data_IF_843346606779
#
_entry.id   IF_843346606779
#
_cell.length_a   1.000
_cell.length_b   1.000
_cell.length_c   1.000
_cell.angle_alpha   90.00
_cell.angle_beta   90.00
_cell.angle_gamma   90.00
#
_symmetry.space_group_name_H-M   'P 1'
#
loop_
_entity.id
_entity.type
_entity.pdbx_description
1 polymer ?
#
# COMPACT_ATOMS: atom_id res chain seq x y z
N UNK A 1 -33.18 5.41 -1.84
CA UNK A 1 -31.83 4.86 -2.90
C UNK A 1 -30.73 5.96 -3.15
N UNK A 2 -30.99 7.15 -3.19
CA UNK A 2 -30.46 8.69 -3.31
C UNK A 2 -29.51 8.31 -1.89
N UNK A 3 -29.60 8.19 -0.75
CA UNK A 3 -28.97 8.10 0.33
C UNK A 3 -27.80 7.00 0.29
N UNK A 4 -27.46 5.95 -0.21
CA UNK A 4 -26.83 4.68 -0.09
C UNK A 4 -26.24 5.29 -1.49
N UNK A 5 -26.38 5.95 -2.51
CA UNK A 5 -25.66 6.12 -3.75
C UNK A 5 -24.19 7.02 -3.61
N UNK A 6 -24.62 8.03 -2.80
CA UNK A 6 -23.35 9.63 -2.33
C UNK A 6 -22.10 8.72 -1.59
N UNK A 7 -22.24 8.13 -0.22
CA UNK A 7 -21.65 7.28 0.23
C UNK A 7 -20.55 6.79 -1.04
N UNK A 8 -20.92 5.27 -1.26
CA UNK A 8 -20.78 4.43 -1.94
C UNK A 8 -20.02 5.15 -3.32
N UNK A 9 -20.44 5.92 -3.96
CA UNK A 9 -19.51 6.49 -4.87
C UNK A 9 -18.61 7.48 -4.46
N UNK A 10 -18.47 8.06 -3.24
CA UNK A 10 -17.65 8.95 -2.40
C UNK A 10 -16.46 8.18 -2.32
N UNK A 11 -17.15 6.68 -1.32
CA UNK A 11 -16.23 5.77 -1.13
C UNK A 11 -15.08 5.02 -2.01
N UNK A 12 -15.95 4.31 -3.20
CA UNK A 12 -14.96 4.19 -4.48
C UNK A 12 -14.14 5.23 -4.98
N UNK A 13 -14.68 6.75 -5.19
CA UNK A 13 -13.70 7.60 -5.60
C UNK A 13 -12.48 8.02 -4.58
N UNK A 14 -12.30 7.78 -3.35
CA UNK A 14 -11.29 8.15 -2.57
C UNK A 14 -10.59 6.91 -2.43
N UNK A 15 -11.37 5.90 -2.14
CA UNK A 15 -10.22 4.87 -2.37
C UNK A 15 -9.57 4.77 -3.84
N UNK A 16 -10.22 4.79 -4.91
CA UNK A 16 -9.38 4.03 -6.19
C UNK A 16 -8.82 5.40 -6.66
N UNK A 17 -8.62 6.75 -6.19
CA UNK A 17 -7.74 7.96 -5.89
C UNK A 17 -6.65 7.63 -5.32
N UNK A 18 -6.79 7.28 -3.96
CA UNK A 18 -5.57 7.34 -2.52
C UNK A 18 -4.87 6.23 -3.43
N UNK A 19 -5.08 5.15 -3.89
CA UNK A 19 -4.63 3.95 -4.14
C UNK A 19 -3.67 4.58 -5.62
N UNK A 20 -4.08 4.86 -6.30
CA UNK A 20 -3.38 5.52 -7.72
C UNK A 20 -2.66 6.15 -7.38
N UNK A 21 -2.93 7.47 -6.19
CA UNK A 21 -2.20 8.41 -5.98
C UNK A 21 -0.67 7.98 -5.40
N UNK A 22 -1.01 7.10 -4.12
CA UNK A 22 0.43 6.13 -3.45
C UNK A 22 1.32 6.01 -3.89
N UNK A 23 0.31 5.17 -5.34
CA UNK A 23 1.17 4.01 -6.96
C UNK A 23 1.85 4.76 -7.39
N UNK A 24 1.80 6.49 -7.09
CA UNK A 24 1.92 7.11 -8.58
C UNK A 24 3.36 7.99 -7.24
N UNK A 25 3.41 8.44 -6.41
CA UNK A 25 4.35 9.28 -5.66
C UNK A 25 5.12 8.09 -5.14
N UNK A 26 5.04 7.00 -4.93
CA UNK A 26 6.37 5.65 -4.73
C UNK A 26 6.99 5.71 -6.64
N UNK A 27 6.16 5.91 -7.27
CA UNK A 27 7.18 5.99 -8.62
C UNK A 27 8.07 7.10 -9.11
N UNK A 28 7.58 8.29 -8.16
CA UNK A 28 8.50 9.60 -8.40
C UNK A 28 10.28 9.37 -7.67
N UNK A 29 11.24 9.73 -8.52
CA UNK A 29 12.47 10.01 -7.89
C UNK A 29 12.61 10.23 -6.66
N UNK A 30 13.74 9.23 -6.22
CA UNK A 30 13.55 9.75 -4.46
C UNK A 30 13.99 10.59 -4.22
N UNK A 31 14.72 11.80 -4.35
CA UNK A 31 14.53 13.27 -3.97
C UNK A 31 13.21 14.21 -3.79
N UNK A 32 12.02 13.73 -4.18
CA UNK A 32 10.87 13.93 -4.22
C UNK A 32 9.93 13.39 -2.70
N UNK A 33 10.49 12.31 -2.46
CA UNK A 33 10.08 11.32 -1.17
C UNK A 33 10.11 12.27 0.00
N UNK A 34 10.56 13.62 0.46
CA UNK A 34 10.23 14.00 1.28
C UNK A 34 9.57 14.72 1.35
N UNK A 35 9.36 15.70 -0.08
CA UNK A 35 8.10 16.32 -0.42
C UNK A 35 6.71 15.97 -0.10
N UNK A 36 6.59 14.61 -0.56
CA UNK A 36 5.58 13.74 -0.65
C UNK A 36 5.09 13.33 0.77
N UNK A 37 6.04 13.22 1.63
CA UNK A 37 6.26 12.54 3.48
C UNK A 37 5.52 13.84 3.93
N UNK A 38 6.30 15.23 3.73
CA UNK A 38 5.66 16.41 4.02
C UNK A 38 4.33 17.15 4.01
N UNK A 39 3.86 16.84 2.91
CA UNK A 39 2.56 16.50 1.89
C UNK A 39 1.99 15.56 3.08
N UNK A 40 1.84 14.38 3.23
CA UNK A 40 0.81 13.31 4.13
C UNK A 40 1.09 13.66 5.00
N UNK A 41 1.95 14.08 6.00
CA UNK A 41 2.20 14.07 7.34
C UNK A 41 1.95 15.47 7.59
N UNK A 42 1.27 16.65 6.59
CA UNK A 42 0.33 17.78 7.14
C UNK A 42 -1.28 17.24 7.43
N UNK A 43 -1.48 16.34 5.82
CA UNK A 43 -2.64 15.73 6.06
C UNK A 43 -2.82 15.42 7.15
N UNK A 44 -2.54 13.88 7.26
CA UNK A 44 -2.48 13.77 8.69
C UNK A 44 -2.73 14.20 9.65
N UNK A 45 -2.17 15.55 10.40
CA UNK A 45 -2.24 16.72 11.10
C UNK A 45 -3.82 17.00 10.61
N UNK A 46 -3.95 17.39 9.78
CA UNK A 46 -5.64 17.37 9.11
C UNK A 46 -6.58 16.49 9.72
N UNK A 47 -6.18 15.14 9.33
CA UNK A 47 -7.33 14.41 9.39
C UNK A 47 -7.37 13.45 10.93
N UNK A 48 -6.42 14.40 11.96
CA UNK A 48 -6.77 13.75 13.26
C UNK A 48 -7.80 15.13 13.65
N UNK A 49 -7.51 16.22 13.26
CA UNK A 49 -8.17 17.52 13.43
C UNK A 49 -9.85 17.28 13.03
N UNK A 50 -9.84 16.90 11.56
CA UNK A 50 -10.64 16.11 11.01
C UNK A 50 -11.73 14.98 12.00
N UNK A 51 -11.21 13.64 12.52
CA UNK A 51 -11.61 13.39 13.54
C UNK A 51 -11.96 13.66 14.71
N UNK A 52 -11.05 14.50 15.40
CA UNK A 52 -11.66 15.36 16.68
C UNK A 52 -12.78 16.32 16.15
N UNK A 53 -12.92 16.98 15.00
CA UNK A 53 -14.38 17.71 14.84
C UNK A 53 -15.59 16.86 15.10
N UNK A 54 -14.98 16.11 14.15
CA UNK A 54 -16.58 15.11 13.82
C UNK A 54 -16.89 13.74 15.09
N UNK A 55 -16.31 13.84 16.02
CA UNK A 55 -16.13 12.75 16.95
C UNK A 55 -18.02 13.14 17.78
N UNK A 56 -18.40 14.33 17.57
CA UNK A 56 -19.33 14.60 18.57
C UNK A 56 -20.82 14.65 17.31
N UNK A 57 -20.32 15.13 16.02
CA UNK A 57 -21.58 15.42 14.66
C UNK A 57 -21.75 14.07 14.31
N UNK A 58 -23.07 13.93 14.67
CA UNK A 58 -24.29 13.04 13.96
C UNK A 58 -24.72 13.57 12.97
N UNK A 59 -24.43 14.28 12.45
CA UNK A 59 -24.84 14.72 11.06
C UNK A 59 -24.41 13.63 9.72
N UNK A 60 -25.04 14.22 8.75
CA UNK A 60 -24.30 13.36 7.11
C UNK A 60 -22.64 13.63 6.96
N UNK A 61 -22.85 15.25 7.35
CA UNK A 61 -21.50 15.33 7.35
C UNK A 61 -20.12 14.84 8.43
N UNK A 62 -20.80 15.11 9.43
CA UNK A 62 -19.96 14.52 10.18
C UNK A 62 -19.46 12.63 9.97
N UNK A 63 -20.51 11.89 8.95
CA UNK A 63 -20.04 10.56 8.52
C UNK A 63 -18.76 10.98 7.75
N UNK A 64 -19.05 11.81 6.52
CA UNK A 64 -18.02 11.87 5.57
C UNK A 64 -16.96 12.38 5.97
N UNK A 65 -16.96 13.58 6.82
CA UNK A 65 -16.07 14.08 7.40
C UNK A 65 -14.45 12.90 8.48
N UNK A 66 -15.44 12.39 9.43
CA UNK A 66 -15.04 11.32 10.08
C UNK A 66 -14.19 10.06 8.92
N UNK A 67 -15.12 9.60 8.11
CA UNK A 67 -14.34 8.48 6.91
C UNK A 67 -13.65 8.83 6.32
N UNK A 68 -13.67 10.51 5.37
CA UNK A 68 -11.93 10.56 4.50
C UNK A 68 -11.02 11.20 6.18
N UNK A 69 -11.60 11.53 6.72
CA UNK A 69 -10.01 11.94 7.93
C UNK A 69 -9.32 10.06 8.18
N UNK A 70 -10.46 9.60 8.35
CA UNK A 70 -9.90 7.96 9.12
C UNK A 70 -8.93 7.31 7.73
N UNK A 71 -9.34 8.17 6.28
CA UNK A 71 -8.93 7.20 5.20
C UNK A 71 -7.46 7.89 4.61
N UNK A 72 -7.05 9.14 5.19
CA UNK A 72 -6.14 10.29 5.11
C UNK A 72 -5.71 10.10 6.00
N UNK A 73 -5.65 9.49 7.39
CA UNK A 73 -4.92 9.29 7.78
C UNK A 73 -4.26 7.22 7.99
N UNK A 74 -4.73 6.63 6.93
CA UNK A 74 -4.39 4.92 7.06
C UNK A 74 -3.94 5.44 5.66
N UNK A 75 -3.72 6.08 4.52
CA UNK A 75 -2.90 6.58 3.51
C UNK A 75 -1.49 7.10 4.27
N UNK A 76 -1.07 7.75 5.12
CA UNK A 76 0.08 8.41 5.77
C UNK A 76 0.83 7.13 5.76
N UNK A 77 -0.03 6.06 6.56
CA UNK A 77 0.58 4.46 6.91
C UNK A 77 1.22 3.99 5.93
N UNK A 78 0.30 4.05 4.68
CA UNK A 78 0.51 3.02 3.46
C UNK A 78 1.97 4.13 2.00
N UNK A 79 1.89 4.81 2.24
CA UNK A 79 2.42 5.67 1.56
C UNK A 79 4.10 5.86 2.66
N UNK A 80 4.49 6.15 4.18
CA UNK A 80 5.12 6.00 4.68
C UNK A 80 6.09 4.61 5.19
N UNK A 81 5.77 3.51 4.33
CA UNK A 81 5.81 2.21 4.82
C UNK A 81 6.71 2.30 3.17
N UNK A 82 5.68 2.41 2.03
CA UNK A 82 6.10 2.17 0.90
C UNK A 82 7.31 3.05 0.38
N UNK A 83 7.45 4.39 0.80
CA UNK A 83 8.69 5.07 1.09
C UNK A 83 9.76 4.48 1.52
N UNK A 84 9.93 3.63 2.56
CA UNK A 84 10.84 3.62 3.59
C UNK A 84 11.03 4.26 4.82
N UNK A 85 10.01 5.09 4.95
CA UNK A 85 10.39 5.86 6.00
C UNK A 85 9.99 5.15 7.68
N UNK A 86 9.02 4.69 7.59
CA UNK A 86 8.15 3.72 8.80
C UNK A 86 7.98 2.20 8.55
N UNK A 87 9.40 1.85 8.32
CA UNK A 87 9.51 -0.04 8.01
C UNK A 87 10.58 -0.17 9.22
N UNK A 88 10.51 -1.68 9.10
CA UNK A 88 11.17 -1.83 10.16
C UNK A 88 12.52 -2.39 10.33
N UNK A 89 13.75 -2.20 11.82
CA UNK A 89 14.79 -2.68 12.19
C UNK A 89 15.60 -3.41 10.97
N UNK A 90 14.94 -4.59 10.16
CA UNK A 90 15.58 -5.08 9.52
C UNK A 90 15.57 -4.72 8.15
N UNK A 91 16.70 -4.65 7.27
CA UNK A 91 16.52 -4.50 5.61
C UNK A 91 17.01 -4.63 5.19
N UNK A 92 17.45 -6.17 4.92
CA UNK A 92 18.02 -7.04 3.89
C UNK A 92 17.35 -8.26 4.12
N UNK A 93 17.14 -8.80 2.91
CA UNK A 93 16.43 -10.22 2.90
C UNK A 93 17.11 -11.35 3.90
N UNK A 94 15.83 -12.43 3.88
CA UNK A 94 16.45 -13.51 4.62
C UNK A 94 17.52 -14.34 4.07
N UNK A 95 18.56 -14.99 4.83
CA UNK A 95 19.85 -15.77 4.24
C UNK A 95 19.35 -17.17 3.51
N UNK A 96 19.87 -17.49 2.95
CA UNK A 96 19.69 -18.74 2.05
C UNK A 96 19.12 -20.15 3.44
N UNK A 97 18.56 -20.35 3.39
CA UNK A 97 17.91 -21.68 4.33
C UNK A 97 17.50 -20.98 5.62
N UNK A 98 16.91 -19.81 5.67
CA UNK A 98 15.96 -19.46 6.32
C UNK A 98 14.27 -20.20 6.20
N UNK A 99 14.10 -20.74 7.14
CA UNK A 99 12.59 -20.95 6.88
C UNK A 99 11.95 -21.56 8.67
N UNK A 100 10.53 -21.28 8.68
CA UNK A 100 10.03 -21.95 10.02
C UNK A 100 9.62 -20.21 10.40
N UNK A 101 9.51 -20.99 12.23
CA UNK A 101 9.69 -19.57 12.88
C UNK A 101 10.83 -18.19 12.83
N UNK A 102 12.05 -18.38 12.46
CA UNK A 102 12.80 -17.31 12.45
C UNK A 102 12.55 -16.93 11.07
N UNK A 103 12.00 -17.26 9.68
CA UNK A 103 11.36 -16.54 8.61
C UNK A 103 10.36 -15.37 8.84
N UNK A 104 9.41 -15.76 9.67
CA UNK A 104 8.53 -15.54 10.44
C UNK A 104 8.75 -14.04 11.58
N UNK A 105 9.88 -14.22 12.43
CA UNK A 105 10.13 -13.26 13.21
C UNK A 105 11.06 -12.32 12.43
N UNK A 106 11.45 -12.89 11.21
CA UNK A 106 12.06 -11.52 10.71
C UNK A 106 11.36 -11.00 9.35
N UNK A 107 10.46 -11.65 8.85
CA UNK A 107 8.90 -10.76 8.49
C UNK A 107 8.55 -10.04 9.29
N UNK A 108 8.17 -10.18 10.53
CA UNK A 108 7.97 -9.34 11.29
C UNK A 108 8.37 -8.43 11.92
N UNK A 109 10.11 -8.55 11.59
CA UNK A 109 10.92 -7.16 11.80
C UNK A 109 11.63 -6.16 10.86
N UNK A 110 10.69 -6.79 9.66
CA UNK A 110 11.16 -5.98 8.32
C UNK A 110 9.49 -4.65 8.85
N UNK A 111 8.17 -4.88 9.45
CA UNK A 111 7.24 -3.72 9.52
C UNK A 111 7.03 -3.46 11.02
N UNK A 112 7.95 -4.14 11.74
CA UNK A 112 7.64 -3.74 13.09
C UNK A 112 7.19 -2.42 13.66
N UNK A 113 8.10 -1.14 12.85
CA UNK A 113 7.75 0.37 12.97
C UNK A 113 6.26 0.67 12.75
N UNK A 114 6.05 -0.19 11.27
CA UNK A 114 4.95 0.44 10.80
C UNK A 114 4.02 -0.31 11.91
N UNK A 115 3.87 -1.43 12.19
CA UNK A 115 2.99 -1.49 13.32
C UNK A 115 2.65 -0.82 14.21
N UNK A 116 3.67 -0.44 14.91
CA UNK A 116 3.96 0.51 15.89
C UNK A 116 3.25 1.95 16.02
N UNK A 117 3.30 2.21 14.36
CA UNK A 117 3.02 3.45 14.05
C UNK A 117 1.16 3.41 13.95
N UNK A 118 0.97 2.72 13.17
CA UNK A 118 -0.80 2.02 13.16
C UNK A 118 -1.28 1.81 14.73
N UNK A 119 -0.91 0.99 15.67
CA UNK A 119 -0.91 1.06 16.65
C UNK A 119 -1.49 2.39 18.04
N UNK A 120 0.13 3.28 17.53
CA UNK A 120 0.00 4.53 18.04
C UNK A 120 -0.95 5.39 17.36
N UNK A 121 -1.09 5.48 16.25
CA UNK A 121 -2.74 5.63 15.71
C UNK A 121 -4.20 5.88 15.97
N UNK A 122 -4.16 4.20 16.18
CA UNK A 122 -5.13 3.48 16.76
C UNK A 122 -5.76 4.70 17.70
N UNK A 123 -4.60 4.00 18.96
CA UNK A 123 -4.39 4.54 20.59
C UNK A 123 -5.23 6.19 20.05
N UNK A 124 -4.60 7.11 19.08
CA UNK A 124 -5.04 8.53 19.13
C UNK A 124 -5.92 8.53 18.96
N UNK A 125 -6.25 8.18 17.65
CA UNK A 125 -7.77 7.74 16.92
C UNK A 125 -9.09 7.85 18.53
N UNK A 126 -8.93 6.43 19.09
CA UNK A 126 -9.73 6.06 20.21
C UNK A 126 -9.67 6.84 21.01
N UNK A 127 -8.58 8.10 21.55
CA UNK A 127 -8.23 9.35 22.91
C UNK A 127 -9.11 9.91 21.68
N UNK A 128 -9.44 10.63 20.43
CA UNK A 128 -10.05 11.50 20.05
C UNK A 128 -11.42 11.30 19.85
N UNK A 129 -12.13 9.95 19.89
CA UNK A 129 -13.02 9.90 19.60
C UNK A 129 -13.88 9.11 20.94
N UNK A 130 -13.59 8.91 21.96
CA UNK A 130 -13.65 8.53 23.38
C UNK A 130 -15.13 9.38 23.51
N UNK A 131 -15.99 8.57 23.72
CA UNK A 131 -17.52 9.43 24.59
C UNK A 131 -17.91 10.33 23.62
N UNK A 132 -17.15 9.54 21.84
CA UNK A 132 -18.08 10.42 21.01
C UNK A 132 -19.41 9.94 20.41
N UNK A 133 -20.15 10.58 19.69
CA UNK A 133 -21.56 9.64 19.44
C UNK A 133 -21.36 9.57 17.93
N UNK A 134 -20.13 9.60 17.48
CA UNK A 134 -19.91 9.41 15.55
C UNK A 134 -18.50 8.58 15.79
N UNK A 135 -18.76 7.20 15.73
CA UNK A 135 -17.48 6.04 15.85
C UNK A 135 -16.79 5.70 14.14
N UNK A 136 -17.96 6.66 13.29
CA UNK A 136 -17.65 5.96 12.14
C UNK A 136 -15.95 6.40 11.33
N UNK A 137 -15.13 7.48 11.51
CA UNK A 137 -13.79 7.26 11.60
C UNK A 137 -13.08 6.52 12.23
N UNK A 138 -13.60 5.71 13.68
CA UNK A 138 -12.82 4.88 14.68
C UNK A 138 -13.15 3.48 13.72
N UNK A 139 -13.78 3.18 13.34
CA UNK A 139 -14.26 1.55 12.83
C UNK A 139 -14.01 1.95 11.36
N UNK A 140 -14.44 2.97 10.66
CA UNK A 140 -13.39 3.02 8.96
C UNK A 140 -11.83 2.53 9.39
N UNK A 141 -11.15 3.36 10.33
CA UNK A 141 -9.60 2.83 10.74
C UNK A 141 -9.39 1.64 11.19
N UNK A 142 -10.37 1.06 11.91
CA UNK A 142 -10.39 -0.53 11.97
C UNK A 142 -10.60 -1.59 10.77
N UNK A 143 -11.27 -0.75 10.42
CA UNK A 143 -11.68 -2.53 9.09
C UNK A 143 -10.31 -2.24 8.03
N UNK A 144 -10.02 -1.30 8.24
CA UNK A 144 -8.68 -0.68 7.32
C UNK A 144 -7.62 -1.77 7.61
N UNK A 145 -7.41 -1.40 9.06
CA UNK A 145 -6.56 -2.24 9.89
C UNK A 145 -6.31 -3.97 10.01
N UNK A 146 -7.68 -4.50 10.10
CA UNK A 146 -7.91 -5.66 9.97
C UNK A 146 -7.53 -6.37 8.58
N UNK A 147 -8.21 -5.61 7.43
CA UNK A 147 -7.76 -6.22 6.43
C UNK A 147 -6.60 -5.92 6.09
N UNK A 148 -5.53 -4.79 6.07
CA UNK A 148 -4.43 -5.37 5.72
C UNK A 148 -3.26 -5.90 6.63
N UNK A 149 -3.72 -5.88 7.69
CA UNK A 149 -3.12 -7.35 8.52
C UNK A 149 -3.00 -8.79 8.18
N UNK A 150 -4.84 -8.95 7.67
CA UNK A 150 -5.15 -10.25 7.09
C UNK A 150 -4.72 -10.24 5.96
N UNK A 151 -4.51 -9.24 4.87
CA UNK A 151 -4.16 -9.48 3.52
C UNK A 151 -2.48 -10.00 3.58
N UNK A 152 -1.47 -9.33 4.74
CA UNK A 152 -0.14 -9.39 4.68
C UNK A 152 0.38 -10.59 5.51
N UNK A 153 -0.98 -11.58 6.29
CA UNK A 153 -0.94 -12.54 6.60
C UNK A 153 -1.27 -14.03 5.62
N UNK A 154 -2.24 -13.26 4.90
CA UNK A 154 -2.48 -14.44 3.65
C UNK A 154 -1.22 -14.27 2.36
N UNK A 155 -0.65 -13.10 2.44
CA UNK A 155 0.38 -13.31 1.56
C UNK A 155 1.39 -13.45 2.03
N UNK A 156 2.14 -13.49 3.59
CA UNK A 156 2.75 -14.41 4.32
C UNK A 156 3.30 -15.85 4.04
N UNK A 157 1.90 -16.21 4.08
CA UNK A 157 1.64 -17.69 4.35
C UNK A 157 1.62 -18.53 2.77
N UNK A 158 1.30 -17.37 1.63
CA UNK A 158 1.28 -17.77 0.49
C UNK A 158 0.27 -17.76 -0.34
N UNK A 159 0.37 -16.46 -1.45
CA UNK A 159 -0.84 -16.58 -2.47
C UNK A 159 -0.57 -16.25 -3.87
N UNK A 160 -1.37 -16.68 -4.57
CA UNK A 160 -0.80 -16.47 -5.94
C UNK A 160 -0.38 -15.14 -6.27
N UNK A 161 -1.04 -14.21 -6.60
CA UNK A 161 -0.42 -12.83 -6.89
C UNK A 161 -0.03 -12.33 -5.67
N UNK A 162 1.56 -12.23 -5.65
CA UNK A 162 2.21 -11.92 -4.86
C UNK A 162 2.01 -10.43 -5.36
N UNK A 163 1.23 -9.60 -6.13
CA UNK A 163 1.65 -8.21 -6.75
C UNK A 163 2.92 -8.03 -6.31
N UNK A 164 4.29 -8.32 -6.88
CA UNK A 164 5.49 -7.92 -6.71
C UNK A 164 6.06 -6.78 -8.02
N UNK A 165 5.21 -6.25 -8.41
CA UNK A 165 4.93 -5.05 -8.84
C UNK A 165 4.83 -3.86 -8.44
N UNK A 166 4.10 -4.08 -7.77
CA UNK A 166 4.01 -3.06 -6.78
C UNK A 166 4.51 -2.37 -5.75
N UNK A 167 5.67 -3.36 -5.26
CA UNK A 167 7.02 -3.29 -4.77
C UNK A 167 7.83 -2.21 -5.26
N UNK A 168 8.17 -1.28 -4.86
CA UNK A 168 9.55 -0.46 -5.44
C UNK A 168 10.64 -1.29 -5.45
N UNK A 169 11.85 -0.67 -6.05
CA UNK A 169 12.72 -1.19 -6.03
C UNK A 169 13.63 -1.38 -4.99
N UNK A 170 13.33 -0.23 -4.08
CA UNK A 170 14.38 -0.15 -2.95
C UNK A 170 13.54 -1.44 -1.85
N UNK A 171 12.71 -1.79 -1.40
CA UNK A 171 11.85 -3.03 -1.29
C UNK A 171 11.82 -4.44 -1.67
N UNK A 172 12.76 -4.27 -2.86
CA UNK A 172 12.77 -5.49 -3.64
C UNK A 172 13.25 -7.03 -2.73
N UNK A 173 13.45 -6.76 -1.54
CA UNK A 173 14.85 -7.61 -0.32
C UNK A 173 13.29 -8.50 0.29
N UNK A 174 12.15 -7.19 0.61
CA UNK A 174 10.76 -7.94 0.78
C UNK A 174 10.44 -9.88 -0.19
N UNK A 175 10.55 -9.99 -1.03
CA UNK A 175 10.00 -10.74 -2.06
C UNK A 175 11.01 -11.88 -1.30
N UNK A 176 11.67 -12.31 -0.28
CA UNK A 176 12.66 -13.30 0.32
C UNK A 176 11.27 -13.59 0.92
N UNK A 177 10.67 -12.80 1.50
CA UNK A 177 9.91 -13.30 2.69
C UNK A 177 8.22 -13.82 2.17
N UNK A 178 8.57 -13.83 0.90
CA UNK A 178 6.93 -13.69 0.23
C UNK A 178 6.78 -15.07 0.02
N UNK A 179 5.73 -15.75 0.03
CA UNK A 179 5.77 -17.51 -0.35
C UNK A 179 4.75 -17.48 -1.44
N UNK A 180 5.19 -18.29 -2.54
CA UNK A 180 4.04 -18.64 -4.07
C UNK A 180 3.59 -19.59 -3.90
N UNK A 181 1.68 -19.25 -3.39
CA UNK A 181 1.45 -20.61 -3.23
C UNK A 181 -0.03 -20.49 -4.04
N UNK A 182 -0.76 -21.63 -4.81
CA UNK A 182 -2.07 -20.96 -5.17
C UNK A 182 -3.28 -21.02 -4.11
N UNK A 183 -2.84 -21.44 -3.00
CA UNK A 183 -4.23 -20.59 -1.73
C UNK A 183 -3.29 -21.02 -0.50
N UNK A 184 -3.72 -20.44 0.41
CA UNK A 184 -3.95 -20.74 1.58
C UNK A 184 -5.11 -21.09 2.49
N UNK A 185 -5.38 -21.34 3.39
CA UNK A 185 -6.45 -21.74 4.53
C UNK A 185 -6.59 -20.86 5.30
N UNK A 186 -5.96 -19.97 5.58
CA UNK A 186 -6.65 -18.22 6.11
C UNK A 186 -7.32 -17.58 5.26
N UNK A 187 -7.19 -18.13 3.77
CA UNK A 187 -8.05 -17.25 2.88
C UNK A 187 -9.47 -17.42 3.09
N UNK A 188 -10.22 -18.38 2.80
CA UNK A 188 -11.32 -18.65 2.88
C UNK A 188 -12.00 -18.38 4.30
N UNK A 189 -11.31 -18.42 5.55
CA UNK A 189 -11.27 -18.64 6.80
C UNK A 189 -11.75 -16.85 6.85
N UNK A 190 -10.76 -15.63 6.25
CA UNK A 190 -10.56 -14.32 6.58
C UNK A 190 -11.38 -14.04 5.34
N UNK A 191 -11.95 -14.35 4.46
CA UNK A 191 -13.16 -13.72 3.26
C UNK A 191 -13.80 -14.09 4.10
N UNK A 192 -14.55 -15.51 4.76
CA UNK A 192 -15.63 -15.51 5.36
C UNK A 192 -17.02 -15.08 6.39
N UNK A 193 -15.25 -14.64 7.20
CA UNK A 193 -15.43 -13.91 8.20
C UNK A 193 -15.88 -11.80 8.04
N UNK A 194 -14.97 -11.91 7.18
CA UNK A 194 -15.12 -10.53 6.60
C UNK A 194 -16.59 -10.59 5.79
N UNK A 195 -16.85 -11.12 5.21
CA UNK A 195 -18.52 -11.15 4.59
C UNK A 195 -19.24 -11.37 5.82
N UNK A 196 -19.16 -12.29 6.59
CA UNK A 196 -20.42 -12.19 7.84
C UNK A 196 -20.67 -10.41 8.21
N UNK A 197 -19.04 -9.91 8.45
CA UNK A 197 -19.15 -8.67 8.85
C UNK A 197 -19.95 -7.59 7.99
N UNK A 198 -19.36 -7.69 6.94
CA UNK A 198 -19.94 -6.95 5.63
C UNK A 198 -21.57 -7.11 5.72
N UNK A 199 -22.22 -8.42 6.49
CA UNK A 199 -23.78 -8.37 5.50
C UNK A 199 -24.16 -7.58 6.98
N UNK A 200 -23.33 -7.73 8.14
CA UNK A 200 -24.06 -6.95 9.30
C UNK A 200 -23.94 -5.37 9.30
N UNK A 201 -22.96 -4.92 8.62
CA UNK A 201 -22.68 -3.56 7.97
C UNK A 201 -24.02 -2.92 7.39
N UNK A 202 -24.27 -3.62 6.01
CA UNK A 202 -25.09 -3.72 5.19
C UNK A 202 -26.56 -3.33 5.71
N UNK A 203 -26.55 -4.46 6.58
CA UNK A 203 -28.22 -4.63 7.36
C UNK A 203 -27.87 -3.67 8.55
N UNK A 204 -27.55 -2.85 8.83
CA UNK A 204 -27.52 -1.87 9.93
C UNK A 204 -27.57 -0.44 9.17
N UNK A 205 -27.09 -0.41 8.02
CA UNK A 205 -27.04 0.46 7.07
C UNK A 205 -28.36 0.69 6.39
N UNK A 206 -28.83 -0.91 5.88
CA UNK A 206 -30.43 -1.37 5.39
C UNK A 206 -31.79 -0.89 6.70
N UNK A 207 -31.83 -0.72 8.34
CA UNK A 207 -32.27 -1.10 8.80
C UNK A 207 -32.43 0.50 9.85
N UNK A 208 -31.44 1.53 9.43
CA UNK A 208 -30.64 2.66 9.85
C UNK A 208 -32.17 4.07 9.55
N UNK A 209 -32.78 4.28 10.78
CA UNK A 209 -34.24 5.17 10.07
C UNK A 209 -33.12 6.63 10.08
N UNK A 210 -32.14 7.10 10.61
CA UNK A 210 -31.20 8.33 10.72
C UNK A 210 -30.62 8.59 9.65
N UNK A 211 -30.59 9.47 9.06
CA UNK A 211 -29.54 9.72 7.88
C UNK A 211 -27.93 9.66 7.81
N UNK A 212 -27.54 9.52 9.19
CA UNK A 212 -25.98 9.80 9.78
C UNK A 212 -26.04 8.13 9.85
N UNK A 213 -26.33 7.57 10.60
CA UNK A 213 -26.20 5.97 10.74
C UNK A 213 -26.22 5.40 8.77
N UNK A 214 -27.43 5.74 8.42
CA UNK A 214 -27.93 5.41 7.16
C UNK A 214 -25.85 5.18 6.42
N UNK A 215 -25.51 6.61 6.25
CA UNK A 215 -24.46 7.06 5.54
C UNK A 215 -22.91 6.21 5.57
N UNK A 216 -23.36 6.34 7.60
CA UNK A 216 -21.85 5.84 8.20
C UNK A 216 -21.78 4.61 7.94
N UNK A 217 -22.69 3.25 8.07
CA UNK A 217 -22.70 2.43 8.08
C UNK A 217 -22.87 1.94 6.06
N UNK A 218 -23.26 2.69 6.06
CA UNK A 218 -22.53 2.60 4.01
C UNK A 218 -21.51 2.74 3.89
N UNK A 219 -20.79 3.30 4.40
CA UNK A 219 -19.23 3.61 4.24
C UNK A 219 -18.84 2.43 4.29
N UNK A 220 -18.93 2.26 5.90
CA UNK A 220 -18.47 0.95 6.72
C UNK A 220 -18.28 -0.36 5.59
N UNK A 221 -19.47 -1.03 4.93
CA UNK A 221 -20.11 -1.53 4.25
C UNK A 221 -19.08 -1.92 2.89
N UNK A 222 -19.03 -0.64 2.36
CA UNK A 222 -18.89 -0.56 0.91
C UNK A 222 -17.12 -0.48 1.47
N UNK A 223 -16.23 -0.35 1.79
CA UNK A 223 -14.57 -0.86 2.41
C UNK A 223 -15.01 -1.38 2.63
N UNK A 224 -15.61 -2.37 3.32
CA UNK A 224 -15.58 -3.98 3.55
C UNK A 224 -15.82 -4.60 2.57
N UNK A 225 -16.65 -4.20 1.84
CA UNK A 225 -16.97 -4.69 0.30
C UNK A 225 -15.21 -4.92 -0.61
N UNK A 226 -14.52 -3.59 -1.18
CA UNK A 226 -13.96 -3.34 -1.76
C UNK A 226 -12.50 -4.23 -1.00
N UNK A 227 -12.36 -4.35 0.40
CA UNK A 227 -11.27 -4.79 1.11
C UNK A 227 -11.33 -6.38 0.75
N UNK A 228 -12.51 -7.15 0.93
CA UNK A 228 -12.99 -8.61 0.07
C UNK A 228 -12.34 -8.43 -1.27
N UNK A 229 -12.41 -7.43 -2.22
CA UNK A 229 -12.84 -7.83 -3.41
C UNK A 229 -10.90 -7.68 -3.53
N UNK A 230 -10.14 -6.99 -2.55
CA UNK A 230 -9.10 -6.60 -2.89
C UNK A 230 -8.41 -7.98 -2.74
N UNK A 231 -8.97 -8.97 -1.19
CA UNK A 231 -8.36 -10.13 -0.82
C UNK A 231 -8.32 -11.26 -1.91
N UNK A 232 -9.61 -11.01 -3.02
CA UNK A 232 -10.40 -11.89 -4.04
C UNK A 232 -9.03 -11.75 -5.01
N UNK A 233 -8.57 -10.42 -5.14
CA UNK A 233 -7.27 -10.21 -6.29
C UNK A 233 -5.95 -10.64 -5.74
N UNK A 234 -5.09 -10.92 -4.65
CA UNK A 234 -4.58 -11.95 -4.15
C UNK A 234 -4.60 -13.53 -4.91
N UNK A 235 -6.21 -13.98 -4.89
CA UNK A 235 -6.43 -15.55 -5.07
C UNK A 235 -6.44 -15.48 -6.74
N UNK A 236 -6.87 -14.65 -7.40
CA UNK A 236 -7.60 -14.89 -8.68
C UNK A 236 -6.80 -14.21 -9.50
N UNK A 237 -5.89 -14.79 -10.88
CA UNK A 237 -5.10 -14.57 -11.36
C UNK A 237 -5.43 -13.06 -12.61
N UNK A 238 -6.08 -12.15 -11.60
CA UNK A 238 -6.40 -10.70 -12.75
C UNK A 238 -5.55 -9.65 -12.35
N UNK A 239 -4.74 -9.40 -13.41
CA UNK A 239 -4.02 -7.77 -13.30
C UNK A 239 -4.69 -7.20 -12.51
N UNK A 240 -4.90 -6.63 -11.49
CA UNK A 240 -5.33 -5.41 -10.76
C UNK A 240 -4.46 -4.27 -11.06
N UNK A 241 -3.06 -4.47 -11.81
CA UNK A 241 -2.67 -3.32 -11.92
C UNK A 241 -2.90 -2.56 -12.97
N UNK A 242 -4.03 -3.38 -14.13
CA UNK A 242 -3.93 -2.91 -15.24
C UNK A 242 -5.68 -1.48 -14.39
N UNK A 243 -6.11 -1.01 -13.37
CA UNK A 243 -6.52 -0.40 -12.78
C UNK A 243 -5.87 0.89 -13.12
N UNK A 244 -4.46 1.05 -12.61
CA UNK A 244 -3.79 2.15 -12.62
C UNK A 244 -2.86 2.42 -13.24
N UNK A 245 -2.53 1.51 -14.69
CA UNK A 245 -1.34 1.88 -15.81
C UNK A 245 -1.13 3.40 -15.54
N UNK A 246 -1.71 4.42 -15.85
CA UNK A 246 -1.80 5.77 -16.00
C UNK A 246 -0.50 6.18 -14.46
N UNK A 247 -0.91 5.86 -13.72
CA UNK A 247 -0.09 5.68 -12.60
C UNK A 247 1.63 4.99 -12.84
N UNK A 248 1.52 3.69 -12.62
CA UNK A 248 2.57 2.90 -12.85
C UNK A 248 3.77 3.80 -13.89
N UNK A 249 3.03 4.22 -14.69
CA UNK A 249 4.11 4.83 -15.95
C UNK A 249 5.16 6.07 -15.07
N UNK A 250 4.83 6.43 -13.64
CA UNK A 250 5.81 7.69 -13.12
C UNK A 250 6.87 6.02 -12.99
N UNK A 251 7.15 5.20 -12.71
CA UNK A 251 8.28 4.27 -12.47
C UNK A 251 9.41 3.81 -13.77
N UNK A 252 8.55 4.47 -14.78
CA UNK A 252 9.12 3.99 -16.03
C UNK A 252 10.78 5.23 -15.96
N UNK A 253 11.93 4.25 -15.98
CA UNK A 253 13.02 5.43 -16.23
C UNK A 253 12.96 5.96 -17.44
N UNK A 254 13.24 7.40 -17.51
CA UNK A 254 13.70 8.16 -18.69
C UNK A 254 14.56 7.11 -19.70
N UNK A 255 14.02 7.19 -21.00
CA UNK A 255 14.64 6.49 -21.62
C UNK A 255 16.11 7.45 -21.77
N UNK A 256 17.03 6.05 -21.71
CA UNK A 256 18.76 5.85 -21.91
C UNK A 256 19.20 6.49 -23.18
N UNK A 257 18.40 7.98 -23.40
CA UNK A 257 18.90 8.65 -25.09
C UNK A 257 20.00 9.55 -24.66
N UNK A 258 20.45 9.81 -23.44
CA UNK A 258 21.64 10.86 -22.80
C UNK A 258 22.83 10.10 -23.03
N UNK A 259 23.03 8.50 -22.89
CA UNK A 259 24.16 7.84 -22.77
C UNK A 259 24.75 7.25 -23.65
N UNK A 260 24.37 7.54 -24.71
CA UNK A 260 24.80 7.12 -26.06
C UNK A 260 25.51 8.46 -26.63
N UNK A 261 25.52 9.42 -26.17
CA UNK A 261 26.09 10.31 -26.97
C UNK A 261 27.28 10.91 -26.57
N UNK A 262 27.78 10.15 -25.23
CA UNK A 262 29.08 10.56 -24.75
C UNK A 262 30.09 9.05 -25.92
N UNK A 263 29.61 7.78 -26.08
CA UNK A 263 30.86 6.50 -26.37
C UNK A 263 30.95 7.06 -27.69
N UNK A 264 30.56 7.77 -28.43
CA UNK A 264 30.92 7.93 -29.89
C UNK A 264 31.78 9.16 -30.28
N UNK A 265 32.62 10.04 -29.06
CA UNK A 265 33.42 10.70 -29.54
C UNK A 265 34.77 10.05 -28.90
N UNK A 266 34.88 9.18 -28.39
CA UNK A 266 36.48 8.91 -28.54
C UNK A 266 37.17 7.74 -29.22
N UNK A 267 36.10 7.46 -30.06
CA UNK A 267 37.08 6.01 -30.89
C UNK A 267 37.03 6.44 -32.67
N UNK A 268 38.52 7.66 -32.86
CA UNK A 268 38.61 7.33 -33.74
C UNK A 268 39.83 7.97 -33.97
N UNK A 269 40.89 6.91 -33.83
CA UNK A 269 42.58 7.18 -34.09
C UNK A 269 43.34 5.97 -35.12
N UNK A 270 42.64 5.37 -35.72
CA UNK A 270 43.33 4.31 -36.62
C UNK A 270 44.49 2.72 -36.30
N UNK A 271 44.04 1.57 -37.20
CA UNK A 271 45.11 0.97 -37.11
C UNK A 271 46.04 0.89 -38.63
N UNK A 272 47.15 0.41 -38.42
CA UNK A 272 48.08 0.22 -39.77
C UNK A 272 48.71 -1.29 -39.10
N UNK A 273 48.55 -2.11 -39.83
CA UNK A 273 48.70 -3.37 -39.90
C UNK A 273 50.31 -3.79 -40.13
N UNK A 274 51.10 -4.84 -39.41
CA UNK A 274 52.41 -5.23 -39.12
C UNK A 274 52.67 -6.05 -40.98
N UNK A 275 54.22 -5.56 -40.91
CA UNK A 275 54.65 -6.57 -41.81
C UNK A 275 55.49 -7.44 -41.03
N UNK A 276 55.77 -8.69 -42.06
CA UNK A 276 56.89 -9.89 -41.01
C UNK A 276 58.33 -9.38 -41.89
N UNK A 277 59.53 -9.06 -41.48
CA UNK A 277 60.94 -9.10 -41.73
C UNK A 277 61.63 -10.35 -40.73
N UNK A 278 62.40 -11.68 -41.86
CA UNK A 278 62.34 -12.66 -41.17
C UNK A 278 64.21 -12.59 -40.43
N UNK A 279 64.07 -13.25 -40.10
CA UNK A 279 65.62 -13.79 -39.84
C UNK A 279 66.73 -13.79 -38.74
N UNK A 280 67.73 -14.43 -38.30
CA UNK A 280 68.67 -14.63 -37.83
C UNK A 280 69.67 -14.17 -36.48
N UNK A 281 70.09 -15.41 -35.67
CA UNK A 281 71.47 -14.85 -35.01
C UNK A 281 71.46 -14.84 -33.47
N UNK A 282 71.76 -15.87 -32.79
CA UNK A 282 72.84 -16.50 -32.14
C UNK A 282 73.36 -15.06 -31.16
N UNK A 283 73.89 -16.05 -29.39
CA UNK A 283 74.90 -15.45 -28.68
C UNK A 283 74.55 -14.61 -27.55
N UNK A 284 74.18 -14.54 -26.38
CA UNK A 284 75.58 -15.54 -25.33
C UNK A 284 74.31 -16.11 -24.27
#
# INVERSE_FOLDING_TARGET
MTAYIGPILFALFVWWFSTGAIIYLDGLPRPTFKWSMLGATLLLGAAFYGLWISADDTTVKGAYVAFASALVAWGWHEISFYMGYVTGPRKHACEDGCSGWAHFGHALQVSLWHELAILASFAAIVAMTWGGANEIGLWTFVILWWMHESARLNVFLGVRNLNAHFLPPHLAYLKSFLNNKPMNLLFPFSVSISTVICSVLATEAAIAVDPFRQAGFTFLATMMVLAILEHWFLVLPIPAEAMWNWSMKSRQAPPQEARRHDAHRHDHSKPHSPAPIASLRSVH
#
